data_IF_306238432443
#
_entry.id   IF_306238432443
#
_cell.length_a   1.000
_cell.length_b   1.000
_cell.length_c   1.000
_cell.angle_alpha   90.00
_cell.angle_beta   90.00
_cell.angle_gamma   90.00
#
_symmetry.space_group_name_H-M   'P 1'
#
loop_
_entity.id
_entity.type
_entity.pdbx_description
1 polymer ?
#
# COMPACT_ATOMS: atom_id res chain seq x y z
N UNK A 1 18.92 27.29 -1.40
CA UNK A 1 18.32 26.65 -0.92
C UNK A 1 18.28 25.19 -1.48
N UNK A 2 18.63 24.23 -0.81
CA UNK A 2 18.99 22.88 -0.62
C UNK A 2 18.03 21.89 -0.68
N UNK A 3 17.77 21.46 -2.28
CA UNK A 3 16.25 20.64 -2.19
C UNK A 3 16.82 19.48 -1.69
N UNK A 4 15.90 18.86 -0.69
CA UNK A 4 16.36 17.72 0.15
C UNK A 4 15.65 16.63 -0.81
N UNK A 5 16.72 15.39 -1.39
CA UNK A 5 16.46 14.61 -2.50
C UNK A 5 15.09 13.69 -1.65
N UNK A 6 14.42 13.54 -2.64
CA UNK A 6 13.32 12.60 -2.32
C UNK A 6 13.48 10.91 -2.39
N UNK A 7 13.41 10.74 -1.07
CA UNK A 7 13.53 9.26 -1.09
C UNK A 7 12.60 8.30 -1.27
N UNK A 8 12.38 7.52 -1.90
CA UNK A 8 11.73 6.13 -1.98
C UNK A 8 12.45 4.72 -1.79
N UNK A 9 11.72 3.95 -2.18
CA UNK A 9 11.81 2.60 -1.66
C UNK A 9 12.54 2.58 -3.28
N UNK A 10 14.00 1.58 -2.73
CA UNK A 10 14.72 1.06 -4.17
C UNK A 10 14.23 0.20 -5.09
N UNK A 11 13.44 -0.78 -4.64
CA UNK A 11 12.34 -1.48 -5.88
C UNK A 11 11.89 -2.29 -4.92
N UNK A 12 10.60 -2.45 -6.10
CA UNK A 12 8.93 -3.01 -5.58
C UNK A 12 9.71 -3.82 -4.69
N UNK A 13 8.82 -4.30 -3.58
CA UNK A 13 9.03 -5.53 -2.55
C UNK A 13 7.80 -6.18 -2.07
N UNK A 14 7.77 -7.72 -2.34
CA UNK A 14 6.69 -8.60 -1.65
C UNK A 14 7.13 -9.18 -0.58
N UNK A 15 6.52 -8.95 0.59
CA UNK A 15 7.11 -10.14 1.81
C UNK A 15 5.33 -10.55 1.93
N UNK A 16 5.52 -11.79 2.68
CA UNK A 16 4.72 -12.55 3.45
C UNK A 16 4.91 -13.00 4.65
N UNK A 17 3.98 -13.06 5.47
CA UNK A 17 3.77 -13.39 6.99
C UNK A 17 3.06 -14.00 6.86
N UNK A 18 2.65 -15.07 7.87
CA UNK A 18 1.56 -16.27 8.65
C UNK A 18 1.35 -15.77 10.17
N UNK A 19 0.09 -15.54 10.41
CA UNK A 19 -0.25 -15.34 11.65
C UNK A 19 -1.56 -16.08 12.29
N UNK A 20 -1.40 -16.89 13.12
CA UNK A 20 -2.53 -17.53 13.40
C UNK A 20 -3.39 -18.43 12.07
N UNK A 21 -2.76 -18.94 11.36
CA UNK A 21 -3.09 -19.75 10.21
C UNK A 21 -3.62 -18.78 8.85
N UNK A 22 -3.84 -17.85 9.07
CA UNK A 22 -3.76 -16.47 8.36
C UNK A 22 -2.74 -16.23 7.34
N UNK A 23 -2.76 -16.12 6.17
CA UNK A 23 -1.65 -15.55 5.27
C UNK A 23 -2.07 -14.01 4.74
N UNK A 24 -0.83 -13.10 5.23
CA UNK A 24 -1.07 -11.84 4.62
C UNK A 24 0.59 -11.59 3.81
N UNK A 25 0.18 -11.19 2.14
CA UNK A 25 0.79 -10.51 1.83
C UNK A 25 1.09 -9.34 1.33
N UNK A 26 2.18 -8.79 1.50
CA UNK A 26 2.37 -7.34 1.36
C UNK A 26 3.15 -7.13 0.23
N UNK A 27 2.30 -6.19 -1.11
CA UNK A 27 3.12 -5.90 -1.99
C UNK A 27 3.83 -4.40 -1.98
N UNK A 28 4.82 -4.01 -1.78
CA UNK A 28 5.16 -2.43 -1.97
C UNK A 28 5.33 -2.21 -3.00
N UNK A 29 4.82 -1.08 -3.74
CA UNK A 29 5.17 -0.64 -5.09
C UNK A 29 5.24 1.09 -4.89
N UNK A 30 6.39 1.44 -6.13
CA UNK A 30 6.63 2.77 -6.17
C UNK A 30 5.24 2.82 -7.05
N UNK A 31 4.43 4.18 -7.19
CA UNK A 31 3.46 4.62 -8.06
C UNK A 31 3.64 6.17 -8.89
N UNK A 32 3.68 6.31 -9.90
CA UNK A 32 3.91 8.36 -10.27
C UNK A 32 2.48 8.74 -10.42
N UNK A 33 1.11 8.23 -10.35
CA UNK A 33 0.22 8.92 -10.35
C UNK A 33 -1.36 8.02 -9.92
N UNK A 34 -2.63 8.48 -9.73
CA UNK A 34 -3.50 7.56 -9.42
C UNK A 34 -3.66 6.72 -10.75
N UNK A 35 -3.50 6.69 -11.70
CA UNK A 35 -3.91 5.55 -12.50
C UNK A 35 -2.77 4.36 -12.72
N UNK A 36 -1.91 4.43 -12.26
CA UNK A 36 -0.57 3.47 -12.19
C UNK A 36 -0.96 2.65 -10.77
N UNK A 37 -1.33 3.81 -9.48
CA UNK A 37 -2.31 2.72 -8.34
C UNK A 37 -3.42 2.16 -8.76
N UNK A 38 -4.28 2.53 -9.25
CA UNK A 38 -5.52 1.93 -9.93
C UNK A 38 -5.04 0.31 -10.45
N UNK A 39 -4.08 0.80 -11.68
CA UNK A 39 -3.63 -0.83 -12.46
C UNK A 39 -2.87 -1.89 -11.27
N UNK A 40 -2.03 -1.08 -10.57
CA UNK A 40 -1.32 -2.32 -10.01
C UNK A 40 -2.04 -2.68 -8.83
N UNK A 41 -3.27 -2.39 -8.40
CA UNK A 41 -4.11 -2.89 -7.65
C UNK A 41 -5.11 -3.71 -8.38
N UNK A 42 -5.87 -2.82 -9.40
CA UNK A 42 -6.34 -4.18 -10.12
C UNK A 42 -5.29 -5.70 -10.73
N UNK A 43 -4.27 -5.38 -11.03
CA UNK A 43 -3.17 -6.78 -11.42
C UNK A 43 -3.25 -7.13 -10.09
N UNK A 44 -3.14 -6.64 -8.70
CA UNK A 44 -2.35 -7.56 -7.49
C UNK A 44 -3.79 -8.25 -7.26
N UNK A 45 -4.96 -7.34 -6.88
CA UNK A 45 -5.97 -8.49 -6.41
C UNK A 45 -6.56 -9.19 -7.60
N UNK A 46 -6.08 -9.34 -9.24
CA UNK A 46 -6.05 -10.31 -10.19
C UNK A 46 -5.26 -11.57 -9.43
N UNK A 47 -4.36 -11.29 -9.57
CA UNK A 47 -2.96 -12.24 -8.83
C UNK A 47 -3.46 -12.83 -7.65
N UNK A 48 -4.44 -12.33 -6.91
CA UNK A 48 -4.67 -13.13 -5.48
C UNK A 48 -5.88 -12.84 -5.40
N UNK A 49 -6.89 -13.33 -5.99
CA UNK A 49 -8.35 -13.51 -6.08
C UNK A 49 -8.89 -14.61 -5.60
N UNK A 50 -7.90 -15.26 -4.64
CA UNK A 50 -8.37 -16.36 -3.58
C UNK A 50 -8.10 -15.80 -2.08
N UNK A 51 -7.90 -14.73 -2.08
CA UNK A 51 -7.88 -14.18 -1.05
C UNK A 51 -9.08 -13.56 -0.09
N UNK A 52 -9.20 -13.42 0.76
CA UNK A 52 -10.83 -12.83 1.88
C UNK A 52 -10.90 -11.61 1.52
N UNK A 53 -9.81 -10.64 1.48
CA UNK A 53 -9.67 -9.16 1.79
C UNK A 53 -8.43 -9.08 0.93
N UNK A 54 -8.37 -7.99 -0.22
CA UNK A 54 -7.28 -7.41 -1.04
C UNK A 54 -7.49 -5.78 -0.43
N UNK A 55 -6.62 -5.86 0.98
CA UNK A 55 -6.54 -4.06 1.55
C UNK A 55 -5.72 -3.43 0.90
N UNK A 56 -5.40 -2.17 0.95
CA UNK A 56 -4.72 -1.56 0.00
C UNK A 56 -4.80 0.34 0.64
N UNK A 57 -3.76 0.52 0.78
CA UNK A 57 -3.34 1.93 1.30
C UNK A 57 -2.44 2.60 0.45
N UNK A 58 -2.53 4.21 0.05
CA UNK A 58 -0.87 4.60 -1.19
C UNK A 58 -1.01 6.19 -0.64
N UNK A 59 -0.03 6.54 -0.85
CA UNK A 59 0.21 7.95 -0.73
C UNK A 59 0.39 8.73 -2.04
N UNK A 60 0.11 9.92 -2.77
CA UNK A 60 0.67 10.73 -3.65
C UNK A 60 0.65 11.64 -3.72
N UNK A 61 1.86 12.58 -4.35
CA UNK A 61 2.15 13.91 -4.00
C UNK A 61 3.21 14.62 -3.06
N UNK A 62 3.96 15.21 -2.81
CA UNK A 62 4.84 15.95 -2.36
C UNK A 62 4.61 16.19 -1.03
N UNK A 63 3.35 16.54 -0.32
CA UNK A 63 2.76 16.85 0.97
C UNK A 63 1.34 16.04 1.39
N UNK A 64 1.92 14.50 1.17
CA UNK A 64 0.43 13.75 0.90
C UNK A 64 -1.02 14.36 0.33
N UNK A 65 -0.68 14.84 -0.68
CA UNK A 65 -2.01 15.85 -1.17
C UNK A 65 -3.50 14.26 -1.52
N UNK A 66 -2.84 13.67 -2.03
CA UNK A 66 -3.77 12.20 -2.12
C UNK A 66 -3.37 11.38 -1.29
N UNK A 67 -4.25 10.79 -0.49
CA UNK A 67 -4.36 9.67 0.24
C UNK A 67 -5.22 8.98 -0.11
N UNK A 68 -5.09 7.63 -0.44
CA UNK A 68 -6.61 6.67 -0.24
C UNK A 68 -6.02 5.49 0.40
N UNK A 69 -7.30 4.93 0.84
CA UNK A 69 -7.05 3.10 1.47
C UNK A 69 -8.76 2.64 1.27
N UNK A 70 -8.55 1.07 1.52
CA UNK A 70 -9.53 0.28 1.85
C UNK A 70 -9.28 -1.03 2.15
N UNK A 71 -10.18 -1.22 2.82
CA UNK A 71 -10.58 -2.49 3.89
C UNK A 71 -11.20 -3.42 3.24
N UNK A 72 -11.48 -3.08 1.65
CA UNK A 72 -11.93 -4.44 1.22
C UNK A 72 -12.40 -5.71 2.05
N UNK A 73 -13.77 -4.84 2.55
CA UNK A 73 -14.61 -5.92 3.41
C UNK A 73 -14.04 -6.43 5.09
N UNK A 74 -12.86 -6.26 5.36
CA UNK A 74 -12.50 -6.34 7.10
C UNK A 74 -13.65 -4.94 7.70
N UNK A 75 -13.72 -5.16 8.79
CA UNK A 75 -14.39 -4.20 9.44
C UNK A 75 -13.92 -2.81 9.30
N UNK A 76 -14.81 -1.79 9.00
CA UNK A 76 -14.39 -0.39 8.87
C UNK A 76 -13.76 -0.14 9.80
N UNK A 77 -12.04 0.68 9.23
CA UNK A 77 -11.25 1.51 9.83
C UNK A 77 -9.76 0.43 10.08
N UNK A 78 -9.90 -0.96 10.11
CA UNK A 78 -9.20 -2.23 10.57
C UNK A 78 -8.09 -2.72 9.89
N UNK A 79 -8.31 -2.27 8.66
CA UNK A 79 -7.12 -2.51 7.66
C UNK A 79 -6.79 -1.56 7.14
N UNK A 80 -7.32 -0.47 5.81
CA UNK A 80 -7.13 0.15 5.05
C UNK A 80 -6.03 1.59 5.96
N UNK A 81 -6.88 1.85 6.76
CA UNK A 81 -6.53 3.31 7.77
C UNK A 81 -5.15 3.06 8.88
N UNK A 82 -4.88 1.93 9.18
CA UNK A 82 -3.55 1.74 9.89
C UNK A 82 -2.33 1.24 8.56
N UNK A 83 -2.24 0.94 7.76
CA UNK A 83 -1.89 0.54 6.66
C UNK A 83 -1.56 2.16 5.74
N UNK A 84 -2.61 3.23 5.72
CA UNK A 84 -1.82 4.04 5.21
C UNK A 84 -1.51 5.34 6.52
N UNK A 85 -1.36 4.87 7.43
CA UNK A 85 -0.90 5.46 8.82
C UNK A 85 0.76 5.20 8.72
N UNK A 86 0.88 3.83 8.69
CA UNK A 86 1.60 3.59 8.50
C UNK A 86 2.96 4.20 7.49
N UNK A 87 2.20 4.46 5.82
CA UNK A 87 2.88 4.35 4.97
C UNK A 87 3.02 6.12 5.44
N UNK A 88 2.50 6.75 5.84
CA UNK A 88 2.84 8.41 6.19
C UNK A 88 3.66 8.43 6.96
N UNK A 89 3.82 7.46 8.30
CA UNK A 89 5.45 7.77 9.00
C UNK A 89 6.47 7.65 8.61
N UNK A 90 6.44 6.16 7.43
CA UNK A 90 7.89 6.32 6.57
C UNK A 90 7.91 7.33 5.72
N UNK A 91 6.64 7.81 5.11
CA UNK A 91 6.87 8.98 4.10
C UNK A 91 7.44 10.02 4.76
N UNK A 92 7.17 10.66 5.86
CA UNK A 92 7.65 11.44 6.44
C UNK A 92 9.00 12.77 5.78
N UNK A 93 9.36 11.77 4.99
CA UNK A 93 10.83 12.12 4.25
C UNK A 93 10.90 11.86 2.51
N UNK A 94 9.26 10.94 2.15
CA UNK A 94 9.37 10.19 1.45
C UNK A 94 8.47 9.96 0.81
N UNK A 95 8.40 10.23 -1.22
CA UNK A 95 7.97 10.19 -2.39
C UNK A 95 7.80 9.27 -3.07
N UNK A 96 6.64 9.06 -3.50
CA UNK A 96 5.75 7.70 -4.43
C UNK A 96 5.67 6.75 -3.69
N UNK A 97 4.61 5.96 -3.11
CA UNK A 97 4.86 4.80 -2.27
C UNK A 97 2.97 4.52 -2.21
N UNK A 98 3.32 3.26 -2.32
CA UNK A 98 1.88 2.53 -2.33
C UNK A 98 2.40 1.14 -1.78
N UNK A 99 1.30 0.86 -1.08
CA UNK A 99 1.23 -0.49 -0.09
C UNK A 99 0.33 -1.06 -0.08
N UNK A 100 -0.13 -2.21 -0.74
CA UNK A 100 -1.06 -3.09 -0.79
C UNK A 100 -1.15 -4.57 0.26
N UNK A 101 -1.97 -4.55 0.94
CA UNK A 101 -1.90 -5.59 1.85
C UNK A 101 -3.21 -6.75 1.95
N UNK A 102 -2.51 -7.97 1.49
CA UNK A 102 -3.48 -9.32 1.32
C UNK A 102 -3.52 -9.94 1.74
N UNK A 103 -4.94 -10.10 2.65
CA UNK A 103 -5.82 -10.96 3.54
C UNK A 103 -6.16 -12.28 3.23
N UNK A 104 -5.61 -13.06 3.49
CA UNK A 104 -6.27 -14.66 3.09
C UNK A 104 -6.56 -15.18 4.28
N UNK A 105 -7.61 -16.19 4.69
CA UNK A 105 -7.56 -17.08 5.20
C UNK A 105 -8.19 -18.64 4.45
#
# INVERSE_FOLDING_TARGET
MVENPLLTIKANKTHELEIKKSRFICNLRQIEDESEAKQLIAQISANNSKANHNCYAYVLGKSNEIQRESDNGEPSGTAGVPILEVLKKITSKMYWQWLHVILGA
#
